data_IF_568061980726
#
_entry.id   IF_568061980726
#
_cell.length_a   1.000
_cell.length_b   1.000
_cell.length_c   1.000
_cell.angle_alpha   90.00
_cell.angle_beta   90.00
_cell.angle_gamma   90.00
#
_symmetry.space_group_name_H-M   'P 1'
#
loop_
_entity.id
_entity.type
_entity.pdbx_description
1 polymer ?
#
# COMPACT_ATOMS: atom_id res chain seq x y z
N UNK A 1 -5.82 -3.86 56.04
CA UNK A 1 -6.17 -5.15 54.63
C UNK A 1 -7.63 -4.78 55.02
N UNK A 2 -8.60 -5.25 54.03
CA UNK A 2 -9.66 -5.34 53.55
C UNK A 2 -10.69 -3.76 54.15
N UNK A 3 -10.77 -3.58 52.56
CA UNK A 3 -12.67 -2.94 51.90
C UNK A 3 -13.14 -3.51 51.44
N UNK A 4 -13.80 -4.06 51.67
CA UNK A 4 -15.11 -4.33 50.97
C UNK A 4 -16.18 -2.88 50.76
N UNK A 5 -16.70 -2.70 49.87
CA UNK A 5 -17.85 -2.07 49.44
C UNK A 5 -18.74 -2.26 48.07
N UNK A 6 -19.96 -3.11 48.63
CA UNK A 6 -21.15 -3.34 47.63
C UNK A 6 -21.59 -2.43 46.92
N UNK A 7 -22.24 -2.02 45.60
CA UNK A 7 -23.25 -1.92 45.19
C UNK A 7 -24.03 -0.46 45.75
N UNK A 8 -24.50 0.75 44.71
CA UNK A 8 -26.05 0.86 44.05
C UNK A 8 -25.74 1.16 42.78
N UNK A 9 -27.28 0.78 41.95
CA UNK A 9 -27.61 0.69 41.28
C UNK A 9 -27.99 2.25 40.02
N UNK A 10 -27.99 2.15 39.10
CA UNK A 10 -28.17 2.91 37.50
C UNK A 10 -29.11 3.57 37.72
N UNK A 11 -29.95 4.43 36.81
CA UNK A 11 -29.45 4.87 35.14
C UNK A 11 -29.67 6.02 34.74
N UNK A 12 -29.04 5.92 32.99
CA UNK A 12 -29.25 7.53 32.19
C UNK A 12 -28.57 8.54 31.95
N UNK A 13 -27.74 8.81 30.92
CA UNK A 13 -27.67 9.60 29.68
C UNK A 13 -26.83 9.68 28.91
N UNK A 14 -26.95 9.96 27.97
CA UNK A 14 -26.84 9.60 26.38
C UNK A 14 -25.38 10.72 26.13
N UNK A 15 -24.66 9.67 25.25
CA UNK A 15 -23.44 10.14 24.44
C UNK A 15 -23.57 11.66 24.01
N UNK A 16 -22.23 12.49 23.62
CA UNK A 16 -22.13 12.63 22.26
C UNK A 16 -20.31 12.76 22.57
N UNK A 17 -19.61 11.68 21.89
CA UNK A 17 -18.69 11.65 21.26
C UNK A 17 -17.85 12.92 21.31
N UNK A 18 -16.43 13.50 21.64
CA UNK A 18 -15.78 14.51 21.13
C UNK A 18 -14.27 13.41 20.74
N UNK A 19 -14.53 14.17 19.56
CA UNK A 19 -13.43 13.83 18.74
C UNK A 19 -12.43 14.59 19.19
N UNK A 20 -11.47 14.50 19.50
CA UNK A 20 -10.32 15.49 20.04
C UNK A 20 -9.22 15.20 19.05
N UNK A 21 -9.71 16.31 18.13
CA UNK A 21 -8.42 16.83 16.84
C UNK A 21 -7.21 17.08 17.38
N UNK A 22 -6.14 16.76 17.83
CA UNK A 22 -4.77 16.71 18.17
C UNK A 22 -4.21 16.82 16.78
N UNK A 23 -4.86 17.82 15.82
CA UNK A 23 -3.66 18.56 15.08
C UNK A 23 -2.37 19.25 15.47
N UNK A 24 -0.98 18.58 15.02
CA UNK A 24 0.04 18.49 16.00
C UNK A 24 0.58 19.57 14.56
N UNK A 25 1.05 20.71 14.94
CA UNK A 25 0.97 21.22 13.64
C UNK A 25 3.08 21.27 13.28
N UNK A 26 3.18 21.35 12.23
CA UNK A 26 4.88 21.13 11.65
C UNK A 26 5.62 20.51 11.50
N UNK A 27 5.02 18.93 11.07
CA UNK A 27 6.11 17.64 10.60
C UNK A 27 5.82 17.82 9.24
N UNK A 28 6.66 17.78 8.03
CA UNK A 28 7.05 17.60 6.58
C UNK A 28 6.21 16.82 6.05
N UNK A 29 5.48 17.58 4.93
CA UNK A 29 3.97 16.17 4.43
C UNK A 29 4.59 14.96 3.52
N UNK A 30 6.02 14.76 3.84
CA UNK A 30 6.62 13.46 3.05
C UNK A 30 6.56 12.19 3.61
N UNK A 31 5.76 11.88 4.83
CA UNK A 31 5.62 10.83 5.33
C UNK A 31 3.81 10.52 5.32
N UNK A 32 3.67 9.53 4.02
CA UNK A 32 2.08 8.83 3.82
C UNK A 32 1.96 8.00 4.37
N UNK A 33 0.65 8.15 5.70
CA UNK A 33 0.18 7.82 6.70
C UNK A 33 -0.88 6.11 5.37
N UNK A 34 -0.84 5.27 5.65
CA UNK A 34 -1.79 4.18 5.23
C UNK A 34 -2.91 4.70 5.17
N UNK A 35 -3.12 5.50 6.51
CA UNK A 35 -4.62 5.74 5.94
C UNK A 35 -4.82 6.75 5.10
N UNK A 36 -3.72 7.95 4.98
CA UNK A 36 -3.31 8.65 3.73
C UNK A 36 -3.80 7.89 2.57
N UNK A 37 -3.17 6.90 2.23
CA UNK A 37 -2.78 6.08 0.93
C UNK A 37 -4.59 5.74 0.18
N UNK A 38 -4.99 5.53 1.15
CA UNK A 38 -6.59 5.06 1.21
C UNK A 38 -7.40 6.52 0.91
N UNK A 39 -6.94 7.92 1.13
CA UNK A 39 -7.67 8.72 0.79
C UNK A 39 -7.03 9.45 0.02
N UNK A 40 -5.94 9.37 -0.52
CA UNK A 40 -5.30 9.57 -1.77
C UNK A 40 -5.99 8.64 -2.69
N UNK A 41 -5.86 7.66 -2.81
CA UNK A 41 -6.92 6.84 -3.71
C UNK A 41 -8.11 7.51 -3.89
N UNK A 42 -8.89 7.46 -2.91
CA UNK A 42 -10.47 8.23 -3.04
C UNK A 42 -9.99 9.42 -4.21
N UNK A 43 -9.16 10.09 -3.70
CA UNK A 43 -8.78 11.62 -4.84
C UNK A 43 -7.95 10.95 -6.29
N UNK A 44 -7.16 10.29 -6.29
CA UNK A 44 -6.98 9.41 -7.83
C UNK A 44 -7.94 8.71 -8.66
N UNK A 45 -8.75 8.09 -7.73
CA UNK A 45 -10.08 7.28 -7.85
C UNK A 45 -10.90 8.91 -9.40
N UNK A 46 -10.84 10.25 -8.67
CA UNK A 46 -11.61 11.38 -9.64
C UNK A 46 -10.94 11.50 -10.86
N UNK A 47 -9.70 11.17 -11.15
CA UNK A 47 -9.08 11.57 -12.48
C UNK A 47 -8.85 10.27 -13.28
N UNK A 48 -9.25 8.76 -12.82
CA UNK A 48 -9.24 7.95 -13.75
C UNK A 48 -10.44 8.41 -14.70
N UNK A 49 -10.12 7.54 -16.22
CA UNK A 49 -10.64 8.09 -17.54
C UNK A 49 -12.20 7.14 -17.15
N UNK A 50 -13.28 7.62 -17.76
CA UNK A 50 -14.36 6.47 -17.49
C UNK A 50 -13.70 5.16 -18.03
N UNK A 51 -14.42 4.32 -17.61
CA UNK A 51 -14.05 2.74 -17.91
C UNK A 51 -14.18 2.77 -19.27
N UNK A 52 -15.07 2.95 -20.52
CA UNK A 52 -14.96 3.35 -21.81
C UNK A 52 -13.69 3.75 -22.33
N UNK A 53 -13.09 4.54 -21.57
CA UNK A 53 -11.83 4.88 -22.29
C UNK A 53 -10.67 4.57 -21.93
N UNK A 54 -10.14 3.33 -21.00
CA UNK A 54 -9.43 2.92 -20.56
C UNK A 54 -8.62 2.09 -22.06
N UNK A 55 -7.45 2.52 -21.62
CA UNK A 55 -6.52 1.70 -22.51
C UNK A 55 -5.66 0.65 -21.76
N UNK A 56 -5.58 -0.61 -22.04
CA UNK A 56 -4.90 -1.18 -21.55
C UNK A 56 -3.15 -1.82 -21.67
N UNK A 57 -2.24 -1.22 -20.70
CA UNK A 57 -0.87 -1.82 -21.60
C UNK A 57 -0.54 -3.11 -20.90
N UNK A 58 0.34 -3.83 -21.07
CA UNK A 58 0.49 -5.05 -20.63
C UNK A 58 1.95 -5.05 -20.67
N UNK A 59 2.89 -5.24 -19.45
CA UNK A 59 4.02 -5.56 -19.37
C UNK A 59 4.30 -7.14 -19.09
N UNK A 60 5.16 -7.48 -19.82
CA UNK A 60 5.89 -9.11 -19.79
C UNK A 60 6.04 -9.87 -18.88
N UNK A 61 5.60 -10.93 -18.43
CA UNK A 61 5.95 -11.98 -17.69
C UNK A 61 7.50 -12.12 -17.29
N UNK A 62 8.17 -11.54 -18.20
CA UNK A 62 9.51 -11.51 -17.54
C UNK A 62 9.92 -10.52 -16.94
N UNK A 63 9.57 -9.20 -17.37
CA UNK A 63 9.63 -7.92 -16.77
C UNK A 63 9.18 -7.70 -15.39
N UNK A 64 8.04 -8.51 -14.97
CA UNK A 64 7.24 -8.84 -13.91
C UNK A 64 8.17 -9.49 -12.55
N UNK A 65 8.60 -10.35 -13.12
CA UNK A 65 9.91 -11.63 -12.25
C UNK A 65 11.01 -10.46 -12.04
N UNK A 66 11.64 -9.82 -13.24
CA UNK A 66 12.61 -8.80 -12.80
C UNK A 66 12.20 -7.97 -12.05
N UNK A 67 10.93 -6.98 -12.25
CA UNK A 67 10.77 -5.53 -11.21
C UNK A 67 10.63 -6.75 -9.50
N UNK A 68 9.98 -7.81 -9.37
CA UNK A 68 9.97 -8.20 -8.10
C UNK A 68 11.53 -8.97 -7.45
N UNK A 69 12.07 -9.11 -8.34
CA UNK A 69 13.06 -9.36 -8.38
C UNK A 69 14.64 -8.33 -7.32
N UNK A 70 13.85 -7.35 -8.44
CA UNK A 70 15.13 -5.73 -8.00
C UNK A 70 14.38 -5.31 -7.29
N UNK A 71 12.83 -5.41 -6.45
CA UNK A 71 12.48 -4.63 -5.36
C UNK A 71 12.78 -5.32 -4.19
N UNK A 72 12.87 -7.01 -4.33
CA UNK A 72 13.33 -7.70 -3.00
C UNK A 72 14.73 -7.48 -3.06
N UNK A 73 15.51 -7.03 -4.40
CA UNK A 73 17.10 -6.72 -4.11
C UNK A 73 17.44 -5.74 -3.30
N UNK A 74 16.47 -4.68 -3.72
CA UNK A 74 17.11 -3.07 -2.92
C UNK A 74 16.13 -2.65 -1.74
N UNK A 75 14.89 -3.32 -1.54
CA UNK A 75 13.72 -3.21 -0.50
C UNK A 75 13.93 -3.38 0.16
N UNK A 76 14.27 -5.01 -0.11
CA UNK A 76 14.12 -5.94 1.04
C UNK A 76 12.77 -7.13 0.87
N UNK A 77 12.54 -7.90 1.57
CA UNK A 77 11.52 -8.83 1.41
C UNK A 77 10.20 -7.99 2.13
N UNK A 78 9.33 -8.33 1.51
CA UNK A 78 7.76 -7.62 2.04
C UNK A 78 6.90 -8.29 3.04
N UNK A 79 5.94 -8.01 3.56
CA UNK A 79 5.79 -9.25 4.65
C UNK A 79 4.18 -8.43 4.66
N UNK A 80 2.80 -9.75 4.94
CA UNK A 80 1.83 -9.54 4.59
C UNK A 80 1.01 -8.25 6.05
N UNK A 81 2.02 -8.37 7.15
CA UNK A 81 1.88 -6.86 8.88
C UNK A 81 3.15 -6.01 8.18
N UNK A 82 2.24 -5.21 8.07
CA UNK A 82 2.86 -3.70 8.70
C UNK A 82 4.20 -3.63 9.02
N UNK A 83 4.16 -3.96 9.99
CA UNK A 83 5.46 -3.96 11.26
C UNK A 83 6.40 -4.73 11.18
N UNK A 84 6.43 -5.68 10.46
CA UNK A 84 7.28 -6.45 9.80
C UNK A 84 8.27 -6.65 8.49
N UNK A 85 7.16 -6.34 7.87
CA UNK A 85 7.70 -5.55 5.99
C UNK A 85 8.82 -4.60 6.39
N UNK A 86 9.85 -4.99 5.57
CA UNK A 86 10.76 -4.22 4.89
C UNK A 86 10.57 -2.97 3.86
N UNK A 87 9.45 -3.61 3.09
CA UNK A 87 8.87 -2.38 2.21
C UNK A 87 7.39 -2.55 2.04
N UNK A 88 6.72 -1.75 1.53
CA UNK A 88 5.49 -1.59 1.31
C UNK A 88 5.02 -0.88 0.17
N UNK A 89 3.89 -1.50 -0.56
CA UNK A 89 3.11 -0.98 -1.77
C UNK A 89 1.77 -0.97 -1.41
N UNK A 90 1.22 -0.11 -2.32
CA UNK A 90 -0.36 -0.44 -2.76
C UNK A 90 -0.85 -1.13 -4.23
N UNK A 91 -1.02 -1.75 -4.53
CA UNK A 91 -2.03 -2.23 -6.00
C UNK A 91 -3.24 -2.53 -6.12
N UNK A 92 -3.94 -2.60 -7.35
CA UNK A 92 -5.05 -2.66 -7.71
C UNK A 92 -5.28 -3.40 -9.49
N UNK A 93 -6.32 -3.63 -9.53
CA UNK A 93 -6.53 -4.79 -10.76
C UNK A 93 -7.52 -4.09 -11.64
N UNK A 94 -7.48 -4.29 -13.09
CA UNK A 94 -8.43 -3.62 -14.01
C UNK A 94 -9.89 -3.94 -13.83
N UNK A 95 -10.19 -5.32 -12.69
CA UNK A 95 -11.63 -5.65 -12.27
C UNK A 95 -11.68 -4.81 -11.07
N UNK A 96 -11.24 -4.39 -10.29
CA UNK A 96 -11.06 -3.77 -9.37
C UNK A 96 -11.26 -2.43 -9.51
N UNK A 97 -10.66 -1.93 -10.57
CA UNK A 97 -10.71 -0.24 -11.20
C UNK A 97 -11.94 0.12 -11.51
N UNK A 98 -12.47 -0.79 -12.30
CA UNK A 98 -13.69 -1.10 -12.82
C UNK A 98 -15.08 -1.58 -12.05
N UNK A 99 -15.00 -1.70 -10.95
CA UNK A 99 -16.08 -2.22 -9.67
C UNK A 99 -15.98 -1.30 -8.34
N UNK A 100 -14.76 -0.63 -7.91
CA UNK A 100 -14.89 -0.64 -6.35
C UNK A 100 -13.97 0.64 -6.40
N UNK A 101 -13.01 1.14 -7.57
CA UNK A 101 -11.61 1.72 -7.66
C UNK A 101 -10.70 1.10 -6.47
N UNK A 102 -10.81 0.36 -5.50
CA UNK A 102 -9.80 0.18 -4.20
C UNK A 102 -8.51 -0.21 -4.52
N UNK A 103 -7.41 -0.32 -3.86
CA UNK A 103 -6.35 -0.57 -3.66
C UNK A 103 -6.23 -1.76 -2.10
N UNK A 104 -5.35 -2.98 -2.71
CA UNK A 104 -5.01 -3.28 -1.86
C UNK A 104 -3.84 -2.66 -1.26
N UNK A 105 -3.12 -2.87 0.02
CA UNK A 105 -1.92 -2.46 0.29
C UNK A 105 -1.45 -3.38 1.26
N UNK A 106 -0.22 -3.95 0.97
CA UNK A 106 0.64 -5.13 1.35
C UNK A 106 2.28 -4.74 1.35
N UNK A 107 2.76 -5.34 1.74
CA UNK A 107 4.36 -5.58 1.32
C UNK A 107 4.38 -6.99 -0.02
N UNK A 108 5.94 -6.29 -0.87
CA UNK A 108 5.51 -6.73 -2.02
C UNK A 108 6.09 -8.13 -2.37
N UNK A 109 5.76 -9.14 -2.76
CA UNK A 109 5.92 -10.41 -2.78
C UNK A 109 7.35 -11.01 -2.91
N UNK A 110 7.63 -12.16 -2.00
CA UNK A 110 8.78 -12.64 -1.66
C UNK A 110 9.30 -13.22 -2.66
N UNK A 111 10.57 -13.47 -3.05
CA UNK A 111 10.92 -14.83 -3.65
C UNK A 111 10.46 -16.02 -3.76
N UNK A 112 9.49 -16.17 -4.51
CA UNK A 112 8.98 -17.71 -4.43
C UNK A 112 7.64 -17.35 -4.72
N UNK A 113 6.88 -15.97 -3.95
CA UNK A 113 5.59 -16.20 -4.20
C UNK A 113 5.15 -15.40 -5.40
N UNK A 114 6.13 -15.40 -6.58
CA UNK A 114 5.90 -14.98 -7.53
C UNK A 114 6.82 -16.32 -8.66
N UNK A 115 6.34 -16.24 -9.77
CA UNK A 115 6.75 -17.02 -11.00
C UNK A 115 5.88 -16.84 -12.36
N UNK A 116 6.10 -18.01 -13.72
CA UNK A 116 5.84 -17.64 -14.47
C UNK A 116 4.84 -17.18 -15.13
N UNK A 117 3.45 -17.73 -14.00
CA UNK A 117 2.17 -17.29 -14.04
C UNK A 117 1.48 -16.27 -13.11
N UNK A 118 2.66 -15.51 -12.67
CA UNK A 118 2.07 -14.17 -11.99
C UNK A 118 2.30 -14.61 -10.16
N UNK A 119 1.46 -13.93 -9.44
CA UNK A 119 1.54 -13.98 -8.02
C UNK A 119 0.93 -15.34 -7.48
N UNK A 120 1.59 -16.14 -6.53
CA UNK A 120 1.35 -17.21 -5.67
C UNK A 120 -0.01 -17.35 -4.50
N UNK A 121 -0.77 -18.02 -4.75
CA UNK A 121 -1.70 -18.38 -3.45
C UNK A 121 -1.03 -18.21 -2.08
N UNK A 122 -1.29 -17.84 -0.74
CA UNK A 122 -0.89 -17.94 0.62
C UNK A 122 0.52 -16.67 0.44
N UNK A 123 0.84 -16.62 -0.61
CA UNK A 123 1.99 -15.08 -0.18
C UNK A 123 1.76 -13.88 0.56
N UNK A 124 2.21 -12.86 0.07
CA UNK A 124 1.79 -11.38 0.70
C UNK A 124 0.86 -11.08 0.76
N UNK A 125 0.62 -10.87 -0.75
CA UNK A 125 -0.87 -10.85 -1.45
C UNK A 125 -2.30 -11.51 -1.31
N UNK A 126 -1.94 -12.93 -0.60
CA UNK A 126 -2.86 -13.54 0.17
C UNK A 126 -4.31 -14.35 -0.84
N UNK A 127 -3.90 -13.90 -2.40
CA UNK A 127 -4.89 -14.50 -3.45
C UNK A 127 -3.72 -14.66 -4.62
N UNK A 128 -3.79 -15.70 -5.80
CA UNK A 128 -3.22 -15.88 -6.68
C UNK A 128 -4.07 -14.69 -7.63
N UNK A 129 -3.15 -14.25 -8.73
CA UNK A 129 -3.55 -13.11 -9.91
C UNK A 129 -2.67 -13.31 -11.06
N UNK A 130 -2.83 -13.40 -11.78
CA UNK A 130 -1.53 -13.24 -13.42
C UNK A 130 -1.44 -11.78 -13.46
N UNK A 131 -0.22 -11.68 -13.66
CA UNK A 131 0.38 -10.22 -13.58
C UNK A 131 -0.79 -9.53 -14.80
N UNK A 132 -0.64 -10.28 -15.65
CA UNK A 132 -1.87 -9.31 -16.84
C UNK A 132 -3.08 -8.86 -15.90
N UNK A 133 -3.48 -8.98 -14.93
CA UNK A 133 -4.84 -8.21 -14.41
C UNK A 133 -4.21 -7.36 -13.46
N UNK A 134 -2.81 -6.76 -13.38
CA UNK A 134 -2.59 -5.95 -12.30
C UNK A 134 -2.75 -4.48 -13.05
N UNK A 135 -3.22 -3.40 -12.77
CA UNK A 135 -3.39 -2.22 -13.73
C UNK A 135 -2.36 -0.87 -12.86
N UNK A 136 -2.52 -1.25 -11.48
CA UNK A 136 -1.42 -0.36 -11.26
C UNK A 136 -0.57 -0.65 -9.89
N UNK A 137 0.38 -0.08 -9.64
CA UNK A 137 1.22 -0.32 -8.51
C UNK A 137 1.41 0.55 -8.23
N UNK A 138 1.95 0.78 -6.66
CA UNK A 138 2.23 2.11 -5.83
C UNK A 138 3.24 1.49 -4.95
N UNK A 139 4.59 2.18 -5.22
CA UNK A 139 5.29 1.75 -4.15
C UNK A 139 5.96 3.51 -3.11
N UNK A 140 5.15 3.26 -2.29
CA UNK A 140 5.55 5.34 -1.64
C UNK A 140 7.36 4.90 -0.85
N UNK A 141 7.83 5.93 -1.33
CA UNK A 141 9.22 6.89 -0.40
C UNK A 141 8.79 6.53 0.54
N UNK A 142 7.79 6.46 1.52
CA UNK A 142 7.85 6.17 3.48
C UNK A 142 6.16 5.35 3.51
N UNK A 143 6.21 4.73 4.58
CA UNK A 143 5.28 4.05 4.81
C UNK A 143 5.38 3.96 6.38
N UNK A 144 4.80 4.41 7.30
CA UNK A 144 4.29 4.48 8.14
C UNK A 144 3.70 3.53 9.17
N UNK A 145 4.20 2.81 10.52
CA UNK A 145 2.62 1.62 11.24
C UNK A 145 3.15 2.47 12.50
N UNK A 146 1.60 2.33 12.91
CA UNK A 146 1.36 3.41 14.06
C UNK A 146 0.34 2.61 14.88
N UNK A 147 0.65 1.47 16.02
CA UNK A 147 -0.27 1.23 16.17
C UNK A 147 0.18 0.23 17.68
N UNK A 148 -1.06 -0.69 18.47
CA UNK A 148 -0.85 -1.36 19.93
C UNK A 148 -0.07 -2.38 19.14
N UNK A 149 1.06 -2.66 19.90
CA UNK A 149 1.67 -3.86 19.50
C UNK A 149 2.35 -4.33 20.99
N UNK A 150 1.58 -5.87 21.59
CA UNK A 150 2.13 -5.99 22.40
C UNK A 150 2.12 -5.73 23.53
N UNK A 151 0.90 -4.84 23.66
CA UNK A 151 0.45 -3.86 24.74
C UNK A 151 1.46 -2.75 24.68
N UNK A 152 2.12 -1.87 24.00
CA UNK A 152 2.82 -0.94 23.87
C UNK A 152 2.73 -0.45 22.65
N UNK A 153 2.54 1.09 22.71
CA UNK A 153 1.94 2.05 21.57
C UNK A 153 3.52 2.20 20.44
N UNK A 154 3.44 1.26 19.20
CA UNK A 154 4.43 1.23 18.64
C UNK A 154 4.17 2.37 17.38
N UNK A 155 5.39 3.23 17.52
CA UNK A 155 5.74 4.29 16.09
C UNK A 155 7.04 4.19 15.10
N UNK A 156 6.66 3.43 14.05
CA UNK A 156 7.81 2.75 13.17
C UNK A 156 7.33 3.63 11.41
N UNK A 157 8.68 4.10 12.01
CA UNK A 157 8.66 5.27 9.95
C UNK A 157 9.76 4.40 9.55
N UNK A 158 9.56 4.02 7.58
CA UNK A 158 10.37 3.69 7.07
C UNK A 158 10.71 4.37 5.76
N UNK A 159 12.02 4.72 5.40
CA UNK A 159 12.26 4.79 4.03
C UNK A 159 12.89 3.87 2.95
N UNK A 160 12.44 3.99 2.50
CA UNK A 160 12.38 3.33 0.82
C UNK A 160 13.23 3.58 -0.36
N UNK A 161 14.13 2.99 -0.67
CA UNK A 161 15.63 3.13 -1.64
C UNK A 161 14.79 3.72 -2.91
N UNK A 162 14.04 3.93 -3.16
CA UNK A 162 13.23 4.38 -4.26
C UNK A 162 13.83 4.60 -5.58
N UNK A 163 14.64 5.67 -5.21
CA UNK A 163 15.96 6.60 -6.01
C UNK A 163 16.92 5.24 -6.63
N UNK A 164 17.04 4.43 -5.94
CA UNK A 164 18.06 3.24 -6.63
C UNK A 164 17.38 2.56 -7.35
N UNK A 165 16.15 2.14 -6.66
CA UNK A 165 15.08 1.50 -7.26
C UNK A 165 14.80 1.38 -9.04
N UNK A 166 14.77 3.11 -8.63
CA UNK A 166 14.26 3.28 -10.16
C UNK A 166 15.14 3.58 -11.07
N UNK A 167 16.63 3.87 -11.05
CA UNK A 167 17.84 3.53 -11.32
C UNK A 167 17.76 2.02 -11.87
N UNK A 168 17.88 1.15 -11.42
CA UNK A 168 18.12 -0.27 -11.81
C UNK A 168 16.62 -0.74 -12.58
N UNK A 169 15.90 -0.24 -12.42
CA UNK A 169 14.51 -0.41 -12.99
C UNK A 169 14.59 0.26 -14.85
N UNK A 170 15.05 1.36 -14.65
CA UNK A 170 15.14 1.98 -15.99
C UNK A 170 16.64 1.22 -16.78
N UNK A 171 17.42 0.92 -16.18
CA UNK A 171 19.07 0.15 -16.27
C UNK A 171 18.14 -1.33 -17.56
N UNK A 172 16.87 -2.18 -16.79
CA UNK A 172 16.43 -3.13 -17.52
C UNK A 172 15.01 -2.66 -18.60
N UNK A 173 15.04 -1.32 -18.60
CA UNK A 173 13.93 -1.46 -19.62
C UNK A 173 12.84 -1.11 -18.99
N UNK A 174 12.40 -1.23 -17.71
CA UNK A 174 11.23 -1.09 -17.28
C UNK A 174 10.49 -0.05 -16.82
N UNK A 175 9.41 0.83 -17.85
CA UNK A 175 9.09 1.81 -17.10
C UNK A 175 7.88 1.80 -16.15
N UNK A 176 8.08 3.06 -15.91
CA UNK A 176 7.38 3.24 -14.12
C UNK A 176 7.92 4.76 -14.23
N UNK A 177 7.04 5.60 -13.42
CA UNK A 177 6.87 6.69 -12.87
C UNK A 177 7.24 7.05 -11.80
N UNK A 178 7.64 7.83 -11.80
CA UNK A 178 8.84 8.63 -10.44
C UNK A 178 8.26 9.96 -9.79
N UNK A 179 7.72 9.88 -8.58
CA UNK A 179 7.11 11.38 -8.21
C UNK A 179 8.10 11.61 -6.68
N UNK A 180 7.58 12.52 -6.07
CA UNK A 180 8.45 13.17 -4.64
C UNK A 180 8.46 12.32 -3.39
N UNK A 181 6.38 11.24 -3.84
CA UNK A 181 6.33 10.86 -2.96
C UNK A 181 6.11 9.12 -3.26
N UNK A 182 6.54 8.61 -4.59
CA UNK A 182 6.27 7.14 -4.90
C UNK A 182 6.99 7.08 -6.05
N UNK A 183 7.23 6.02 -6.44
CA UNK A 183 7.40 4.85 -8.04
C UNK A 183 6.20 4.16 -7.93
N UNK A 184 5.60 4.19 -9.39
CA UNK A 184 4.36 3.97 -9.49
C UNK A 184 4.27 3.35 -11.35
N UNK A 185 3.95 2.24 -11.11
CA UNK A 185 3.70 1.13 -12.72
C UNK A 185 2.37 1.19 -12.68
N UNK A 186 2.06 2.01 -13.75
CA UNK A 186 0.69 2.22 -14.58
C UNK A 186 0.58 1.93 -15.78
N UNK A 187 -0.45 0.55 -15.89
CA UNK A 187 -0.73 -0.24 -16.50
C UNK A 187 -1.63 0.46 -17.57
N UNK A 188 -2.09 1.66 -17.04
CA UNK A 188 -3.79 1.96 -17.66
C UNK A 188 -3.36 3.33 -18.17
N UNK A 189 -3.85 3.97 -19.41
CA UNK A 189 -4.02 5.51 -19.62
C UNK A 189 -5.32 5.62 -20.32
N UNK A 190 -5.19 7.24 -20.05
CA UNK A 190 -6.77 7.57 -20.84
C UNK A 190 -6.47 8.05 -22.02
N UNK A 191 -7.52 7.54 -22.98
CA UNK A 191 -7.38 7.76 -24.19
C UNK A 191 -7.32 9.24 -24.35
N UNK A 192 -6.40 9.63 -24.93
CA UNK A 192 -6.78 11.12 -25.62
C UNK A 192 -7.45 11.89 -26.11
#
# INVERSE_FOLDING_TARGET
>A
IDCYALHCHSPSEQTPRSYRRNAVRGESITALNCRSLRSLDVQKLRFWPPVSLIVRHSMNTKDWIKFFDLCNQVLGEGDYSLYHSKNWCSWTTFKRVTSDGLYWARGLPKAGEYGEHGVNDGGNWGQPFPYKSIAHLIIPRRFEFCDMYQGQFIHKQTEQEIDRLSALLHEHGIEHVISEWALELRLISGRA
#
